data_IF_281246201618
#
_entry.id   IF_281246201618
#
_cell.length_a   1.000
_cell.length_b   1.000
_cell.length_c   1.000
_cell.angle_alpha   90.00
_cell.angle_beta   90.00
_cell.angle_gamma   90.00
#
_symmetry.space_group_name_H-M   'P 1'
#
loop_
_entity.id
_entity.type
_entity.pdbx_description
1 polymer ?
#
# COMPACT_ATOMS: atom_id res chain seq x y z
N UNK A 1 10.96 -27.60 7.66
CA UNK A 1 11.82 -27.14 6.81
C UNK A 1 10.46 -27.13 5.55
N UNK A 2 9.91 -25.65 5.52
CA UNK A 2 8.60 -25.29 4.43
C UNK A 2 9.80 -25.26 2.95
N UNK A 3 9.53 -26.10 2.26
CA UNK A 3 9.93 -25.91 0.84
C UNK A 3 8.54 -25.60 0.45
N UNK A 4 8.82 -23.99 0.78
CA UNK A 4 7.88 -23.01 -0.34
C UNK A 4 8.61 -23.70 -1.82
N UNK A 5 7.20 -24.14 -2.56
CA UNK A 5 7.39 -24.37 -3.55
C UNK A 5 7.92 -23.31 -4.47
N UNK A 6 8.88 -23.30 -4.99
CA UNK A 6 8.99 -22.00 -6.25
C UNK A 6 8.37 -22.15 -7.05
N UNK A 7 7.54 -21.00 -6.72
CA UNK A 7 6.33 -20.57 -8.19
C UNK A 7 7.41 -19.68 -9.19
N UNK A 8 7.34 -20.18 -10.29
CA UNK A 8 8.26 -19.00 -11.79
C UNK A 8 7.32 -18.70 -12.26
N UNK A 9 7.29 -17.38 -11.21
CA UNK A 9 6.85 -15.89 -11.57
C UNK A 9 7.83 -15.66 -13.04
N UNK A 10 9.02 -15.47 -13.26
CA UNK A 10 9.53 -15.10 -14.32
C UNK A 10 8.78 -15.54 -15.32
N UNK A 11 7.93 -16.41 -15.21
CA UNK A 11 7.76 -17.27 -17.04
C UNK A 11 6.72 -16.58 -16.94
N UNK A 12 5.48 -15.96 -15.98
CA UNK A 12 4.18 -14.98 -16.34
C UNK A 12 4.52 -14.13 -16.99
N UNK A 13 3.16 -13.46 -18.02
CA UNK A 13 3.37 -12.33 -18.47
C UNK A 13 3.08 -11.32 -17.32
N UNK A 14 3.02 -9.78 -17.49
CA UNK A 14 2.90 -8.90 -16.56
C UNK A 14 1.38 -8.98 -16.09
N UNK A 15 0.32 -9.61 -16.90
CA UNK A 15 -1.03 -9.50 -16.75
C UNK A 15 -1.71 -10.43 -15.48
N UNK A 16 -0.75 -11.44 -15.57
CA UNK A 16 -0.60 -12.71 -14.62
C UNK A 16 0.09 -12.67 -13.69
N UNK A 17 0.77 -11.86 -13.47
CA UNK A 17 1.73 -11.35 -12.06
C UNK A 17 0.93 -10.21 -11.40
N UNK A 18 0.19 -9.13 -12.31
CA UNK A 18 -0.93 -8.48 -11.40
C UNK A 18 -1.97 -9.01 -10.67
N UNK A 19 -2.68 -9.97 -11.69
CA UNK A 19 -3.24 -10.93 -11.34
C UNK A 19 -3.12 -11.91 -9.68
N UNK A 20 -2.09 -12.52 -9.96
CA UNK A 20 -1.59 -13.51 -8.99
C UNK A 20 -1.25 -11.98 -7.75
N UNK A 21 -0.62 -10.98 -8.07
CA UNK A 21 -0.58 -9.95 -6.25
C UNK A 21 -1.90 -10.05 -5.72
N UNK A 22 -3.23 -9.65 -7.18
CA UNK A 22 -4.56 -9.18 -6.49
C UNK A 22 -4.81 -10.64 -5.87
N UNK A 23 -4.81 -11.51 -6.21
CA UNK A 23 -5.08 -12.72 -5.33
C UNK A 23 -4.27 -13.18 -4.20
N UNK A 24 -3.12 -12.82 -4.39
CA UNK A 24 -2.46 -13.04 -3.03
C UNK A 24 -2.59 -12.07 -1.63
N UNK A 25 -2.90 -10.44 -2.73
CA UNK A 25 -3.53 -9.71 -1.58
C UNK A 25 -4.79 -9.89 -0.64
N UNK A 26 -5.59 -10.15 -1.95
CA UNK A 26 -7.22 -10.81 -1.14
C UNK A 26 -6.81 -11.45 -0.04
N UNK A 27 -6.32 -13.05 -0.30
CA UNK A 27 -6.15 -13.64 0.85
C UNK A 27 -5.16 -13.29 2.09
N UNK A 28 -4.60 -12.41 1.95
CA UNK A 28 -3.62 -12.34 3.13
C UNK A 28 -4.14 -10.99 4.03
N UNK A 29 -4.98 -10.40 3.16
CA UNK A 29 -5.98 -9.41 3.29
C UNK A 29 -6.98 -9.64 4.87
N UNK A 30 -7.32 -10.91 4.56
CA UNK A 30 -8.55 -11.97 5.16
C UNK A 30 -8.26 -12.35 6.77
N UNK A 31 -6.90 -12.30 6.97
CA UNK A 31 -6.09 -12.56 7.77
C UNK A 31 -4.93 -11.65 8.30
N UNK A 32 -5.80 -10.28 8.96
CA UNK A 32 -4.28 -9.20 9.10
C UNK A 32 -3.18 -9.38 10.00
N UNK A 33 -4.18 -10.43 10.98
CA UNK A 33 -2.54 -10.70 11.98
C UNK A 33 -2.26 -11.63 11.70
N UNK A 34 -1.61 -12.21 10.61
CA UNK A 34 -0.68 -12.95 9.98
C UNK A 34 0.06 -12.02 9.00
N UNK A 35 -0.33 -10.34 8.93
CA UNK A 35 0.78 -9.53 8.33
C UNK A 35 1.14 -8.28 9.32
N UNK A 36 1.86 -8.61 10.53
CA UNK A 36 2.00 -7.90 11.41
C UNK A 36 2.23 -6.14 10.71
N UNK A 37 1.92 -5.02 11.35
CA UNK A 37 1.80 -4.01 11.34
C UNK A 37 3.34 -3.64 11.90
N UNK A 38 4.83 -2.90 10.92
CA UNK A 38 5.69 -2.91 11.81
C UNK A 38 5.58 -1.48 12.95
N UNK A 39 6.42 -1.64 14.08
CA UNK A 39 5.46 -0.56 15.43
C UNK A 39 5.44 0.52 15.25
N UNK A 40 6.70 1.41 14.58
CA UNK A 40 6.76 2.83 13.66
C UNK A 40 5.46 3.36 13.12
N UNK A 41 4.80 2.20 12.70
CA UNK A 41 3.57 2.58 11.46
C UNK A 41 2.50 3.48 12.35
N UNK A 42 2.42 3.00 13.45
CA UNK A 42 1.60 3.54 14.75
C UNK A 42 1.35 5.56 14.87
N UNK A 43 2.90 5.50 15.20
CA UNK A 43 3.69 6.84 15.37
C UNK A 43 3.38 7.46 14.35
N UNK A 44 3.68 6.92 12.68
CA UNK A 44 3.32 8.08 12.10
C UNK A 44 1.90 8.22 11.28
N UNK A 45 1.35 7.48 11.97
CA UNK A 45 -0.46 8.02 11.88
C UNK A 45 -0.27 8.95 13.03
N UNK A 46 -0.59 8.33 14.29
CA UNK A 46 -0.47 9.70 15.48
C UNK A 46 -0.03 11.05 15.10
N UNK A 47 1.49 11.12 14.66
CA UNK A 47 1.94 12.67 14.46
C UNK A 47 0.88 13.33 12.63
N UNK A 48 0.63 12.55 11.75
CA UNK A 48 0.30 12.89 10.91
C UNK A 48 -1.76 13.16 11.41
N UNK A 49 -2.23 12.71 12.36
CA UNK A 49 -3.35 12.95 13.04
C UNK A 49 -2.97 14.66 14.00
N UNK A 50 -2.11 14.71 14.45
CA UNK A 50 -1.85 15.60 15.30
C UNK A 50 -0.85 17.20 14.36
N UNK A 51 -1.24 16.44 13.12
CA UNK A 51 -0.57 17.56 12.47
C UNK A 51 -1.91 17.90 11.81
N UNK A 52 -2.75 17.50 11.54
CA UNK A 52 -4.30 17.79 11.03
C UNK A 52 -5.20 18.42 12.00
N UNK A 53 -4.80 17.79 13.35
CA UNK A 53 -5.86 18.91 14.71
C UNK A 53 -5.08 20.53 14.62
N UNK A 54 -3.67 20.39 14.42
CA UNK A 54 -2.95 21.24 14.87
C UNK A 54 -2.94 22.40 13.60
N UNK A 55 -3.77 21.98 12.65
CA UNK A 55 -4.05 22.87 10.81
C UNK A 55 -2.26 22.91 10.02
N UNK A 56 -1.49 21.96 10.94
CA UNK A 56 -0.53 22.05 9.69
C UNK A 56 -0.55 21.60 8.50
N UNK A 57 -1.35 20.32 8.25
CA UNK A 57 -2.15 19.83 7.28
C UNK A 57 -3.04 19.82 6.90
N UNK A 58 -3.53 19.08 5.48
CA UNK A 58 -4.88 19.24 5.66
C UNK A 58 -5.49 18.18 4.19
N UNK A 59 -7.06 18.01 4.50
CA UNK A 59 -6.73 16.96 3.99
C UNK A 59 -7.07 17.60 2.15
N UNK A 60 -6.50 17.36 0.92
CA UNK A 60 -6.51 17.88 -0.20
C UNK A 60 -8.04 16.67 -1.30
N UNK A 61 -8.82 17.42 -1.78
CA UNK A 61 -9.71 16.61 -2.81
C UNK A 61 -9.04 15.30 -3.83
N UNK A 62 -9.15 14.79 -4.07
CA UNK A 62 -8.72 13.55 -4.51
C UNK A 62 -8.43 13.71 -6.01
N UNK A 63 -9.20 14.31 -6.83
CA UNK A 63 -9.04 14.91 -8.03
C UNK A 63 -7.60 15.75 -8.16
N UNK A 64 -7.82 16.56 -7.09
CA UNK A 64 -7.16 18.00 -6.81
C UNK A 64 -5.60 17.50 -6.93
N UNK A 65 -5.72 16.76 -5.65
CA UNK A 65 -4.30 15.80 -5.54
C UNK A 65 -3.78 15.16 -6.78
N UNK A 66 -4.03 14.67 -8.07
CA UNK A 66 -3.78 13.98 -9.29
C UNK A 66 -3.24 14.90 -9.80
N UNK A 67 -4.44 16.20 -10.02
CA UNK A 67 -4.05 17.08 -10.83
C UNK A 67 -2.72 17.53 -10.80
N UNK A 68 -2.25 18.39 -9.58
CA UNK A 68 -1.14 18.60 -8.88
C UNK A 68 0.13 18.00 -9.25
N UNK A 69 -0.17 16.77 -8.96
CA UNK A 69 0.82 15.48 -9.34
C UNK A 69 1.27 15.35 -10.93
N UNK A 70 0.49 15.38 -11.88
CA UNK A 70 0.45 15.67 -13.12
C UNK A 70 0.91 16.85 -13.46
N UNK A 71 0.63 18.05 -12.91
CA UNK A 71 1.14 18.98 -13.71
C UNK A 71 2.63 19.41 -13.24
N UNK A 72 3.51 18.90 -11.96
CA UNK A 72 4.45 18.84 -11.64
C UNK A 72 5.73 17.56 -12.32
N UNK A 73 4.88 17.00 -12.71
CA UNK A 73 5.78 15.66 -13.34
C UNK A 73 5.55 15.92 -15.07
N UNK A 74 5.27 17.15 -15.23
CA UNK A 74 5.53 17.40 -16.83
C UNK A 74 6.53 18.05 -16.82
#
# INVERSE_FOLDING_TARGET
>A
MDTAASVPIETFSVAEKLQLMERLWDDLSRRPADVPTPDWHGEILAERQAALREGRTAFVDWEAAKRRLRERLQ
#
